data_IF_424859626946
#
_entry.id   IF_424859626946
#
_cell.length_a   1.000
_cell.length_b   1.000
_cell.length_c   1.000
_cell.angle_alpha   90.00
_cell.angle_beta   90.00
_cell.angle_gamma   90.00
#
_symmetry.space_group_name_H-M   'P 1'
#
loop_
_entity.id
_entity.type
_entity.pdbx_description
1 polymer ?
#
# COMPACT_ATOMS: atom_id res chain seq x y z
N UNK A 1 -4.71 -3.50 -30.14
CA UNK A 1 -5.09 -3.72 -28.92
C UNK A 1 -3.48 -4.09 -27.95
N UNK A 2 -2.99 -3.12 -27.53
CA UNK A 2 -1.65 -2.93 -26.85
C UNK A 2 -1.80 -4.61 -25.86
N UNK A 3 -1.11 -5.93 -25.78
CA UNK A 3 -1.11 -7.06 -24.55
C UNK A 3 -0.78 -6.12 -23.49
N UNK A 4 -1.79 -5.97 -22.59
CA UNK A 4 -1.67 -5.36 -21.37
C UNK A 4 -1.44 -6.89 -20.59
N UNK A 5 -0.03 -7.18 -19.89
CA UNK A 5 -0.25 -7.97 -18.70
C UNK A 5 -1.07 -7.90 -17.80
N UNK A 6 -0.81 -9.18 -16.88
CA UNK A 6 -1.53 -9.26 -15.79
C UNK A 6 -1.13 -8.23 -14.68
N UNK A 7 0.04 -8.33 -14.69
CA UNK A 7 0.77 -6.97 -13.61
C UNK A 7 0.87 -5.83 -13.88
N UNK A 8 0.01 -5.38 -15.34
CA UNK A 8 -0.80 -4.00 -15.14
C UNK A 8 -1.87 -4.10 -14.32
N UNK A 9 -2.92 -4.62 -13.94
CA UNK A 9 -3.63 -4.56 -13.01
C UNK A 9 -3.50 -4.07 -11.39
N UNK A 10 -4.06 -2.67 -11.72
CA UNK A 10 -3.60 -2.66 -10.02
C UNK A 10 -4.70 -2.62 -9.21
N UNK A 11 -4.20 -2.84 -8.08
CA UNK A 11 -5.11 -3.15 -6.84
C UNK A 11 -5.92 -4.37 -7.04
N UNK A 12 -5.25 -5.32 -7.59
CA UNK A 12 -6.14 -6.74 -7.91
C UNK A 12 -6.76 -7.16 -6.47
N UNK A 13 -6.08 -7.60 -5.78
CA UNK A 13 -6.35 -7.72 -4.40
C UNK A 13 -8.01 -7.36 -3.64
N UNK A 14 -7.90 -5.45 -3.82
CA UNK A 14 -9.37 -4.94 -3.83
C UNK A 14 -10.25 -5.02 -4.73
N UNK A 15 -9.90 -5.37 -6.11
CA UNK A 15 -10.91 -5.76 -7.01
C UNK A 15 -11.18 -7.26 -6.23
N UNK A 16 -10.84 -8.08 -6.29
CA UNK A 16 -10.50 -9.61 -5.98
C UNK A 16 -11.77 -9.59 -4.75
N UNK A 17 -11.94 -8.92 -3.62
CA UNK A 17 -12.16 -8.79 -2.29
C UNK A 17 -14.14 -8.08 -2.62
N UNK A 18 -13.68 -6.79 -3.44
CA UNK A 18 -14.66 -6.70 -3.78
C UNK A 18 -15.86 -7.43 -4.45
N UNK A 19 -15.44 -7.95 -6.04
CA UNK A 19 -15.92 -8.88 -6.69
C UNK A 19 -16.65 -10.06 -5.51
N UNK A 20 -15.53 -10.85 -4.36
CA UNK A 20 -15.91 -12.10 -3.57
C UNK A 20 -17.03 -11.46 -2.27
N UNK A 21 -16.99 -9.96 -2.43
CA UNK A 21 -18.40 -9.77 -1.23
C UNK A 21 -19.53 -9.54 -2.41
N UNK A 22 -19.36 -8.91 -3.53
CA UNK A 22 -20.93 -8.95 -3.93
C UNK A 22 -21.05 -10.94 -4.80
N UNK A 23 -20.27 -11.79 -4.97
CA UNK A 23 -20.86 -12.83 -5.09
C UNK A 23 -19.28 -13.45 -4.13
N UNK A 24 -20.50 -14.24 -3.44
CA UNK A 24 -19.46 -15.41 -2.06
C UNK A 24 -19.17 -16.45 -3.24
N UNK A 25 -17.94 -16.43 -2.61
CA UNK A 25 -16.99 -17.26 -2.63
C UNK A 25 -17.48 -18.65 -3.30
N UNK A 26 -18.39 -19.58 -2.47
CA UNK A 26 -18.97 -20.86 -2.76
C UNK A 26 -19.63 -20.71 -4.06
N UNK A 27 -20.55 -19.59 -4.23
CA UNK A 27 -20.95 -19.52 -5.16
C UNK A 27 -20.19 -18.98 -6.79
N UNK A 28 -19.61 -17.88 -6.39
CA UNK A 28 -18.31 -18.15 -7.42
C UNK A 28 -17.61 -19.36 -7.98
N UNK A 29 -17.34 -20.02 -6.72
CA UNK A 29 -16.53 -21.64 -7.26
C UNK A 29 -17.64 -22.51 -8.19
N UNK A 30 -18.69 -22.43 -7.34
CA UNK A 30 -20.00 -23.02 -8.43
C UNK A 30 -20.50 -23.29 -9.71
N UNK A 31 -20.50 -21.91 -9.92
CA UNK A 31 -20.55 -21.18 -11.52
C UNK A 31 -19.41 -21.47 -12.22
N UNK A 32 -18.30 -21.10 -12.12
CA UNK A 32 -16.97 -21.51 -12.28
C UNK A 32 -16.74 -23.15 -13.09
N UNK A 33 -17.28 -23.95 -12.04
CA UNK A 33 -17.19 -25.61 -11.74
C UNK A 33 -18.24 -25.91 -12.66
N UNK A 34 -19.93 -25.50 -12.56
CA UNK A 34 -21.15 -26.11 -12.94
C UNK A 34 -21.50 -25.56 -14.29
N UNK A 35 -21.33 -24.17 -14.46
CA UNK A 35 -21.61 -23.34 -15.44
C UNK A 35 -20.34 -23.17 -16.88
N UNK A 36 -19.38 -23.43 -16.68
CA UNK A 36 -18.27 -22.71 -16.97
C UNK A 36 -17.33 -23.71 -17.69
N UNK A 37 -17.32 -25.11 -16.74
CA UNK A 37 -16.15 -25.85 -17.19
C UNK A 37 -15.02 -26.11 -16.37
N UNK A 38 -14.62 -25.22 -15.52
CA UNK A 38 -13.46 -24.62 -14.79
C UNK A 38 -13.34 -24.94 -13.32
N UNK A 39 -12.04 -25.14 -13.53
CA UNK A 39 -11.31 -25.77 -12.06
C UNK A 39 -10.54 -24.35 -11.66
N UNK A 40 -11.62 -23.65 -10.39
CA UNK A 40 -11.22 -22.74 -9.47
C UNK A 40 -11.87 -23.61 -8.11
N UNK A 41 -11.08 -23.43 -7.16
CA UNK A 41 -11.46 -23.70 -5.89
C UNK A 41 -11.33 -22.80 -5.09
N UNK A 42 -12.37 -22.51 -4.41
CA UNK A 42 -12.49 -21.72 -2.65
C UNK A 42 -11.23 -21.27 -2.66
N UNK A 43 -10.14 -21.96 -1.82
CA UNK A 43 -8.75 -22.31 -1.52
C UNK A 43 -7.98 -20.73 -2.60
N UNK A 44 -8.16 -21.65 -4.03
CA UNK A 44 -7.74 -20.44 -4.92
C UNK A 44 -8.15 -19.30 -4.64
N UNK A 45 -9.45 -18.59 -4.45
CA UNK A 45 -10.38 -17.27 -4.80
C UNK A 45 -9.73 -16.40 -3.34
N UNK A 46 -9.91 -17.33 -2.39
CA UNK A 46 -9.54 -16.76 -0.85
C UNK A 46 -7.96 -16.58 -0.88
N UNK A 47 -6.66 -17.12 -1.43
CA UNK A 47 -5.67 -16.80 -1.96
C UNK A 47 -6.06 -15.41 -2.82
N UNK A 48 -6.58 -15.14 -3.51
CA UNK A 48 -6.49 -14.21 -3.96
C UNK A 48 -7.22 -12.88 -3.62
N UNK A 49 -8.30 -13.13 -2.49
CA UNK A 49 -8.68 -11.97 -2.29
C UNK A 49 -7.41 -11.39 -0.84
N UNK A 50 -7.30 -12.75 -0.42
CA UNK A 50 -5.67 -12.21 0.26
C UNK A 50 -4.46 -11.66 -0.55
N UNK A 51 -4.09 -11.59 -1.46
CA UNK A 51 -3.46 -10.62 -2.13
C UNK A 51 -2.00 -11.83 -2.30
N UNK A 52 -2.42 -12.73 -1.76
CA UNK A 52 -1.36 -14.22 -1.75
C UNK A 52 -0.80 -14.26 -3.20
N UNK A 53 -1.42 -14.74 -3.82
CA UNK A 53 -1.30 -15.55 -5.15
C UNK A 53 -2.20 -14.00 -6.38
N UNK A 54 -1.81 -13.94 -7.65
CA UNK A 54 -2.40 -13.75 -8.47
C UNK A 54 -2.68 -14.54 -9.71
N UNK A 55 -3.61 -14.72 -10.45
CA UNK A 55 -4.55 -15.55 -10.91
C UNK A 55 -3.52 -15.57 -12.28
N UNK A 56 -3.65 -16.88 -13.40
CA UNK A 56 -3.69 -16.72 -14.70
C UNK A 56 -4.45 -16.58 -15.10
N UNK A 57 -4.18 -15.43 -16.81
CA UNK A 57 -4.84 -15.19 -17.49
C UNK A 57 -6.40 -16.14 -17.39
N UNK A 58 -5.95 -17.13 -17.93
CA UNK A 58 -7.36 -17.96 -18.37
C UNK A 58 -7.95 -18.49 -16.80
N UNK A 59 -6.97 -17.98 -15.85
CA UNK A 59 -8.45 -18.49 -14.59
C UNK A 59 -9.22 -16.75 -14.57
N UNK A 60 -8.50 -15.92 -14.74
CA UNK A 60 -9.07 -14.19 -14.19
C UNK A 60 -10.05 -14.14 -15.63
N UNK A 61 -10.04 -14.92 -16.55
CA UNK A 61 -10.71 -14.84 -17.74
C UNK A 61 -12.08 -15.82 -16.98
N UNK A 62 -12.24 -17.24 -16.16
CA UNK A 62 -13.27 -17.51 -15.99
C UNK A 62 -13.84 -17.15 -14.93
N UNK A 63 -12.68 -16.30 -13.88
CA UNK A 63 -13.82 -15.74 -12.77
C UNK A 63 -14.40 -14.31 -13.38
N UNK A 64 -13.99 -13.55 -14.27
CA UNK A 64 -14.58 -12.53 -14.68
C UNK A 64 -16.18 -12.82 -15.15
N UNK A 65 -16.01 -13.98 -15.92
CA UNK A 65 -17.27 -14.66 -15.99
C UNK A 65 -17.75 -15.11 -15.67
N UNK A 66 -17.61 -15.70 -14.46
CA UNK A 66 -18.77 -16.18 -13.22
C UNK A 66 -19.56 -14.54 -12.55
N UNK A 67 -18.41 -13.54 -12.86
CA UNK A 67 -18.83 -12.57 -12.00
C UNK A 67 -20.22 -11.77 -13.11
N UNK A 68 -20.00 -12.19 -14.23
CA UNK A 68 -20.63 -11.36 -15.55
C UNK A 68 -20.17 -10.30 -16.27
N UNK A 69 -19.05 -10.00 -15.82
CA UNK A 69 -18.20 -8.80 -16.57
C UNK A 69 -17.20 -9.12 -17.35
N UNK A 70 -16.10 -8.64 -18.21
CA UNK A 70 -15.31 -8.87 -18.93
C UNK A 70 -13.63 -8.64 -18.69
N UNK A 71 -12.94 -9.46 -18.79
CA UNK A 71 -11.49 -9.45 -18.02
C UNK A 71 -10.54 -7.97 -18.36
N UNK A 72 -11.06 -7.14 -19.28
CA UNK A 72 -10.26 -6.02 -19.33
C UNK A 72 -11.35 -4.97 -18.57
N UNK A 73 -12.11 -5.06 -17.41
CA UNK A 73 -12.86 -4.53 -16.69
C UNK A 73 -11.92 -4.24 -15.49
N UNK A 74 -11.03 -5.52 -14.90
CA UNK A 74 -10.26 -5.84 -13.93
C UNK A 74 -8.66 -4.81 -13.74
N UNK A 75 -8.87 -3.98 -15.59
CA UNK A 75 -7.43 -2.96 -15.85
C UNK A 75 -8.59 -1.63 -15.56
N UNK A 76 -9.61 -1.33 -14.93
CA UNK A 76 -10.13 -0.17 -14.42
C UNK A 76 -9.36 0.27 -13.47
N UNK A 77 -9.90 1.52 -12.70
CA UNK A 77 -9.57 2.02 -10.92
C UNK A 77 -10.72 0.80 -10.28
N UNK A 78 -10.20 0.91 -9.04
CA UNK A 78 -11.25 0.08 -7.93
C UNK A 78 -12.11 0.60 -8.04
N UNK A 79 -12.68 2.03 -8.11
CA UNK A 79 -13.92 2.52 -8.16
C UNK A 79 -14.62 1.94 -9.36
N UNK A 80 -14.12 2.40 -10.69
CA UNK A 80 -14.67 1.81 -12.01
C UNK A 80 -14.99 0.43 -12.12
N UNK A 81 -13.81 -0.21 -11.50
CA UNK A 81 -14.76 -2.01 -11.65
C UNK A 81 -15.63 -1.41 -10.27
N UNK A 82 -15.75 -1.52 -9.53
CA UNK A 82 -17.29 -1.51 -8.35
C UNK A 82 -18.62 -0.63 -9.16
N UNK A 83 -18.38 -0.05 -10.13
CA UNK A 83 -19.00 0.69 -10.69
C UNK A 83 -20.07 -0.39 -11.49
N UNK A 84 -19.00 -0.74 -12.37
CA UNK A 84 -19.54 -1.65 -13.56
C UNK A 84 -19.97 -3.09 -12.80
N UNK A 85 -19.47 -3.58 -11.94
CA UNK A 85 -19.55 -4.71 -11.31
C UNK A 85 -21.10 -4.83 -10.78
N UNK A 86 -21.30 -3.35 -10.26
CA UNK A 86 -22.35 -3.15 -9.29
C UNK A 86 -23.48 -2.84 -10.37
N UNK A 87 -23.41 -2.83 -11.52
CA UNK A 87 -24.64 -2.64 -12.74
C UNK A 87 -24.25 -4.55 -12.89
N UNK A 88 -23.54 -5.09 -13.18
CA UNK A 88 -23.84 -6.32 -14.15
C UNK A 88 -24.51 -6.82 -12.59
N UNK A 89 -24.42 -7.44 -11.84
CA UNK A 89 -24.84 -8.29 -10.59
C UNK A 89 -26.06 -7.12 -9.55
N UNK A 90 -26.49 -6.17 -10.43
CA UNK A 90 -28.09 -5.63 -9.98
C UNK A 90 -27.66 -4.94 -8.64
N UNK A 91 -26.63 -5.18 -7.76
CA UNK A 91 -26.24 -4.61 -6.42
C UNK A 91 -27.36 -3.78 -5.93
N UNK A 92 -27.74 -3.39 -4.69
CA UNK A 92 -29.04 -3.14 -4.03
C UNK A 92 -28.13 -1.55 -3.69
N UNK A 93 -28.84 -0.73 -3.93
CA UNK A 93 -28.37 0.98 -3.34
C UNK A 93 -27.79 0.85 -2.12
N UNK A 94 -26.29 1.59 -2.30
CA UNK A 94 -25.81 1.55 -1.03
C UNK A 94 -24.75 0.58 -0.96
N UNK A 95 -24.81 -0.67 -1.33
CA UNK A 95 -23.97 -1.77 -1.12
C UNK A 95 -22.98 -1.60 -1.99
N UNK A 96 -22.41 -0.59 -2.86
CA UNK A 96 -21.60 -0.78 -3.38
C UNK A 96 -20.74 -0.18 -2.58
N UNK A 97 -21.18 1.13 -2.14
CA UNK A 97 -20.37 2.08 -1.07
C UNK A 97 -19.93 1.60 0.24
N UNK A 98 -20.65 0.43 1.00
CA UNK A 98 -20.23 -0.29 2.21
C UNK A 98 -18.92 -1.28 1.58
N UNK A 99 -18.81 -1.79 0.60
CA UNK A 99 -18.29 -2.67 0.24
C UNK A 99 -16.61 -1.80 -0.05
N UNK A 100 -16.78 -1.05 -1.09
CA UNK A 100 -15.79 -0.34 -1.04
C UNK A 100 -15.18 0.04 -0.03
N UNK A 101 -16.10 0.99 1.25
CA UNK A 101 -15.73 1.30 2.81
C UNK A 101 -14.98 0.13 3.28
N UNK A 102 -15.30 -1.19 3.53
CA UNK A 102 -14.73 -2.38 3.58
C UNK A 102 -13.81 -2.95 3.52
N UNK A 103 -13.46 -2.35 1.97
CA UNK A 103 -11.91 -2.77 1.37
C UNK A 103 -11.22 -1.55 2.14
N UNK A 104 -11.37 -0.37 1.80
CA UNK A 104 -10.73 0.69 2.43
C UNK A 104 -10.25 0.41 3.98
N UNK A 105 -11.27 -0.09 4.59
CA UNK A 105 -10.85 -0.22 6.12
C UNK A 105 -9.97 -1.98 6.27
N UNK A 106 -9.97 -2.69 5.57
CA UNK A 106 -9.37 -3.29 5.33
C UNK A 106 -8.07 -3.72 4.43
N UNK A 107 -7.08 -2.53 4.15
CA UNK A 107 -6.20 -2.28 3.46
C UNK A 107 -5.00 -2.66 4.58
N UNK A 108 -4.60 -3.46 3.84
CA UNK A 108 -2.81 -3.71 4.45
C UNK A 108 -2.18 -2.44 4.96
N UNK A 109 -2.15 -1.90 5.99
CA UNK A 109 -1.52 -0.27 6.17
C UNK A 109 -2.53 0.38 6.16
N UNK A 110 -4.16 0.00 7.12
CA UNK A 110 -5.01 0.58 7.39
C UNK A 110 -5.00 0.48 9.02
N UNK A 111 -3.59 0.74 9.40
CA UNK A 111 -4.15 1.21 10.90
C UNK A 111 -5.06 2.34 11.23
N UNK A 112 -5.67 1.18 11.65
CA UNK A 112 -6.90 2.26 12.77
C UNK A 112 -5.97 2.93 14.16
N UNK A 113 -5.55 4.26 14.56
CA UNK A 113 -5.07 4.88 15.30
C UNK A 113 -6.14 6.21 15.51
N UNK A 114 -6.57 6.00 16.64
CA UNK A 114 -7.47 7.04 17.06
C UNK A 114 -7.08 8.19 16.70
N UNK A 115 -5.46 8.67 17.44
CA UNK A 115 -5.02 9.55 17.09
C UNK A 115 -5.01 10.38 15.72
N UNK A 116 -5.02 9.41 14.72
CA UNK A 116 -5.05 10.15 12.87
C UNK A 116 -6.39 9.97 12.75
N UNK A 117 -7.53 9.08 13.05
CA UNK A 117 -9.00 9.58 13.30
C UNK A 117 -9.86 11.32 13.75
N UNK A 118 -8.71 11.63 14.75
CA UNK A 118 -9.08 12.17 15.28
C UNK A 118 -8.50 13.80 13.91
N UNK A 119 -7.33 13.59 13.11
CA UNK A 119 -7.10 14.90 12.52
C UNK A 119 -8.44 15.36 11.34
N UNK A 120 -8.58 16.73 11.40
CA UNK A 120 -9.15 17.35 10.65
C UNK A 120 -8.47 17.16 8.83
N UNK A 121 -9.72 17.01 8.30
CA UNK A 121 -8.96 16.33 6.78
C UNK A 121 -8.39 17.49 5.85
N UNK A 122 -8.54 19.08 6.30
CA UNK A 122 -8.15 20.18 5.96
C UNK A 122 -6.43 20.48 6.64
N UNK A 123 -6.41 19.83 7.64
CA UNK A 123 -5.03 19.98 8.49
C UNK A 123 -4.02 18.98 8.22
N UNK A 124 -4.57 17.79 7.32
CA UNK A 124 -4.09 16.73 6.75
C UNK A 124 -3.84 17.04 5.52
N UNK A 125 -4.33 17.99 4.89
CA UNK A 125 -3.85 18.38 3.26
C UNK A 125 -2.84 19.35 3.41
N UNK A 126 -3.15 20.57 4.18
CA UNK A 126 -2.14 21.81 4.48
C UNK A 126 -1.02 20.90 4.92
N UNK A 127 -0.91 20.04 6.19
CA UNK A 127 0.28 19.39 6.43
C UNK A 127 1.32 18.68 5.12
N UNK A 128 0.06 17.62 3.98
CA UNK A 128 0.88 17.45 3.00
C UNK A 128 1.30 18.60 2.12
N UNK A 129 0.99 19.38 2.01
CA UNK A 129 1.28 21.10 1.15
C UNK A 129 3.03 21.34 1.20
N UNK A 130 3.18 20.63 2.84
CA UNK A 130 4.64 20.84 3.57
C UNK A 130 5.53 20.05 3.34
N UNK A 131 4.95 18.75 3.69
CA UNK A 131 5.85 17.76 3.62
C UNK A 131 5.77 16.91 2.73
N UNK A 132 4.96 16.73 1.83
CA UNK A 132 4.80 16.19 0.48
C UNK A 132 6.48 15.98 -0.32
N UNK A 133 6.49 15.18 -1.05
CA UNK A 133 7.76 14.86 -1.80
C UNK A 133 8.66 13.81 -1.22
N UNK A 134 10.15 14.04 -2.32
CA UNK A 134 10.77 12.79 -2.21
C UNK A 134 11.67 13.04 -1.04
N UNK A 135 12.12 12.03 -0.26
CA UNK A 135 13.51 12.25 1.03
C UNK A 135 13.85 10.82 0.66
N UNK A 136 15.68 11.55 1.12
CA UNK A 136 16.25 10.18 1.66
C UNK A 136 16.53 10.34 2.67
N UNK A 137 16.40 9.02 4.02
CA UNK A 137 16.29 8.82 5.08
C UNK A 137 17.61 7.68 5.51
N UNK A 138 18.71 8.46 6.31
CA UNK A 138 19.21 7.59 6.93
C UNK A 138 19.23 7.29 8.24
N UNK A 139 19.55 6.32 8.09
CA UNK A 139 19.67 5.54 9.67
C UNK A 139 20.80 4.74 9.80
N UNK A 140 21.48 4.31 11.43
CA UNK A 140 22.62 3.35 11.25
C UNK A 140 22.12 1.80 11.35
N UNK A 141 22.60 1.26 10.19
CA UNK A 141 22.04 -0.33 10.19
C UNK A 141 22.21 -0.88 11.94
N UNK A 142 21.36 -1.64 12.12
CA UNK A 142 20.60 -2.22 13.33
C UNK A 142 21.24 -3.97 13.60
N UNK A 143 21.96 -4.06 12.48
CA UNK A 143 22.27 -5.60 12.19
C UNK A 143 23.81 -5.43 11.74
N UNK A 144 24.37 -4.32 11.27
CA UNK A 144 25.81 -4.24 11.19
C UNK A 144 26.36 -2.85 11.11
N UNK A 145 26.77 -2.72 12.31
CA UNK A 145 27.32 -1.59 12.81
C UNK A 145 28.74 -1.19 11.74
N UNK A 146 29.38 -0.36 11.59
CA UNK A 146 29.54 0.91 11.38
C UNK A 146 27.82 1.11 10.32
N UNK A 147 27.77 0.61 9.19
CA UNK A 147 27.08 1.03 8.37
C UNK A 147 25.55 1.78 8.38
N UNK A 148 25.53 2.88 7.07
CA UNK A 148 24.72 3.59 7.10
C UNK A 148 23.11 3.34 5.98
N UNK A 149 22.04 2.67 6.52
CA UNK A 149 21.56 2.54 5.45
C UNK A 149 20.91 4.18 4.94
N UNK A 150 20.65 3.58 4.14
CA UNK A 150 20.04 4.82 3.00
C UNK A 150 18.59 3.86 2.30
N UNK A 151 17.37 4.63 2.76
CA UNK A 151 16.03 4.34 2.22
C UNK A 151 15.55 5.91 1.46
N UNK A 152 15.10 5.98 0.02
CA UNK A 152 13.75 6.37 -0.50
C UNK A 152 12.61 6.42 -0.03
N UNK A 153 12.11 7.32 0.59
CA UNK A 153 10.74 7.37 1.39
C UNK A 153 10.39 9.01 0.27
N UNK A 154 8.84 8.20 -0.31
CA UNK A 154 7.93 9.17 -0.92
C UNK A 154 6.67 9.27 -0.06
N UNK A 155 6.46 10.69 0.26
CA UNK A 155 5.17 11.37 0.76
C UNK A 155 3.93 11.49 -0.58
N UNK A 156 3.43 10.87 -0.78
CA UNK A 156 2.28 10.77 -2.28
C UNK A 156 1.38 11.89 -2.12
N UNK A 157 0.64 11.39 -1.10
CA UNK A 157 -0.35 12.08 -1.35
C UNK A 157 -1.50 12.04 0.35
N UNK A 158 -2.59 13.10 0.26
CA UNK A 158 -3.10 13.21 1.55
C UNK A 158 -4.52 12.47 1.25
N UNK A 159 -4.47 11.29 2.38
CA UNK A 159 -5.52 10.40 2.43
C UNK A 159 -5.91 9.75 3.26
N UNK A 160 -6.60 11.06 4.04
CA UNK A 160 -7.59 11.05 5.64
C UNK A 160 -7.81 9.87 5.79
N UNK A 161 -7.67 9.55 6.96
CA UNK A 161 -6.58 10.56 8.47
C UNK A 161 -5.20 10.51 8.05
N UNK A 162 -4.74 9.56 7.19
CA UNK A 162 -3.44 9.55 6.97
C UNK A 162 -2.76 10.70 5.64
N UNK A 163 -1.63 10.70 5.53
CA UNK A 163 -0.86 10.58 4.44
C UNK A 163 0.08 9.73 3.96
N UNK A 164 -0.69 9.30 2.67
CA UNK A 164 0.26 8.03 2.13
C UNK A 164 1.18 8.32 1.49
N UNK A 165 2.79 7.08 1.57
CA UNK A 165 3.96 6.87 1.85
C UNK A 165 4.05 5.87 1.04
N UNK A 166 5.62 5.46 0.22
CA UNK A 166 5.95 4.75 0.21
C UNK A 166 7.43 4.60 0.56
N UNK A 167 8.52 3.79 0.67
CA UNK A 167 9.69 3.74 0.79
C UNK A 167 10.17 2.70 0.17
N UNK A 168 11.76 2.64 -0.28
CA UNK A 168 12.53 1.92 -0.82
C UNK A 168 13.94 1.71 -0.13
N UNK A 169 13.84 0.51 0.75
CA UNK A 169 15.64 0.28 1.01
C UNK A 169 16.40 -0.66 0.04
N UNK A 170 17.85 -0.22 -0.06
CA UNK A 170 18.45 -1.42 -1.11
C UNK A 170 19.08 -1.57 -0.14
N UNK A 171 19.22 -3.03 0.21
CA UNK A 171 20.03 -4.12 1.23
C UNK A 171 21.26 -4.90 0.15
N UNK A 172 20.86 -5.21 -1.19
CA UNK A 172 22.23 -5.97 -1.98
C UNK A 172 21.61 -5.05 -3.12
N UNK A 173 22.83 -5.00 -3.78
CA UNK A 173 22.81 -4.34 -5.50
C UNK A 173 21.62 -4.71 -6.29
N UNK A 174 20.89 -6.14 -5.47
CA UNK A 174 19.56 -6.62 -6.62
C UNK A 174 18.61 -7.08 -5.78
N UNK A 175 18.73 -6.57 -4.49
CA UNK A 175 17.42 -6.59 -3.39
C UNK A 175 16.89 -4.71 -2.77
N UNK A 176 15.74 -4.72 -3.32
CA UNK A 176 14.95 -3.79 -3.13
C UNK A 176 14.05 -3.88 -2.04
N UNK A 177 13.70 -3.67 -1.09
CA UNK A 177 12.63 -3.75 -0.39
C UNK A 177 11.88 -2.75 0.07
N UNK A 178 10.53 -3.12 -0.77
CA UNK A 178 9.50 -2.03 -0.84
C UNK A 178 8.92 -2.04 0.75
N UNK A 179 8.01 -0.76 0.85
CA UNK A 179 7.20 -0.65 2.08
C UNK A 179 6.02 0.62 1.93
N UNK A 180 5.25 0.00 2.07
CA UNK A 180 3.69 1.04 2.25
C UNK A 180 3.53 1.61 3.57
N UNK A 181 2.73 2.64 3.56
CA UNK A 181 2.17 3.03 4.74
C UNK A 181 1.40 4.64 4.91
N UNK A 182 1.15 4.83 6.21
CA UNK A 182 0.74 6.55 6.46
C UNK A 182 1.56 7.31 7.42
N UNK A 183 1.55 8.41 7.33
CA UNK A 183 2.00 9.56 7.75
C UNK A 183 1.08 10.05 8.66
N UNK A 184 1.09 10.30 9.82
CA UNK A 184 0.14 11.25 10.14
C UNK A 184 0.57 12.37 11.90
N UNK A 185 -0.01 13.31 12.02
CA UNK A 185 0.87 14.02 13.17
C UNK A 185 0.72 13.39 14.35
N UNK A 186 1.57 13.27 15.49
CA UNK A 186 1.21 13.62 16.47
C UNK A 186 2.35 14.10 17.76
N UNK A 187 0.91 15.46 17.84
CA UNK A 187 1.76 16.92 18.82
C UNK A 187 2.65 17.59 17.96
N UNK A 188 3.77 17.58 18.40
CA UNK A 188 4.76 17.99 18.09
C UNK A 188 5.43 17.11 17.02
N UNK A 189 5.50 15.65 16.66
CA UNK A 189 6.00 14.71 16.01
C UNK A 189 5.21 14.60 14.72
N UNK A 190 6.03 13.84 14.04
CA UNK A 190 5.64 13.12 12.76
C UNK A 190 5.59 11.62 12.94
N UNK A 191 4.60 11.18 12.97
CA UNK A 191 4.72 9.14 12.77
C UNK A 191 4.88 8.56 11.59
N UNK A 192 5.60 8.03 11.42
CA UNK A 192 5.65 6.99 10.36
C UNK A 192 5.12 5.61 10.34
N UNK A 193 4.52 4.91 9.74
CA UNK A 193 4.08 3.43 9.86
C UNK A 193 4.05 3.50 8.63
N UNK A 194 4.84 1.96 8.10
CA UNK A 194 5.13 1.13 7.16
C UNK A 194 5.26 0.00 7.28
N UNK A 195 4.55 -1.09 6.66
CA UNK A 195 4.84 -3.02 6.23
C UNK A 195 5.38 -2.80 4.88
N UNK A 196 5.72 -4.08 4.79
CA UNK A 196 6.63 -4.57 3.62
C UNK A 196 5.33 -4.72 2.46
N UNK A 197 5.63 -4.38 1.65
CA UNK A 197 4.27 -4.62 0.42
C UNK A 197 4.84 -5.76 -0.40
N UNK A 198 5.56 -6.41 -0.29
CA UNK A 198 6.33 -7.52 -1.22
C UNK A 198 7.28 -8.23 -0.86
N UNK A 199 7.45 -9.04 -0.94
CA UNK A 199 8.55 -10.51 -0.29
C UNK A 199 7.88 -11.58 0.91
N UNK A 200 9.06 -11.79 0.84
CA UNK A 200 9.08 -13.00 2.24
C UNK A 200 8.94 -12.73 3.64
N UNK A 201 8.84 -11.36 3.80
CA UNK A 201 9.00 -10.88 5.32
C UNK A 201 8.34 -9.97 5.77
N UNK A 202 7.18 -10.57 7.14
CA UNK A 202 6.20 -9.22 6.99
C UNK A 202 6.70 -8.26 7.96
N UNK A 203 7.21 -7.46 8.12
CA UNK A 203 8.46 -6.53 8.64
C UNK A 203 6.95 -5.01 8.77
N UNK A 204 7.22 -4.47 9.88
CA UNK A 204 6.47 -3.27 10.16
C UNK A 204 7.77 -2.44 10.69
N UNK A 205 7.66 -1.10 10.19
CA UNK A 205 8.43 -0.17 10.07
C UNK A 205 7.79 1.37 11.04
N UNK A 206 8.21 2.07 12.37
CA UNK A 206 7.62 3.23 12.65
C UNK A 206 8.13 4.13 12.84
N UNK A 207 8.77 5.39 12.31
CA UNK A 207 9.62 6.33 12.46
C UNK A 207 8.47 7.54 13.16
N UNK A 208 9.59 8.17 14.05
CA UNK A 208 9.16 9.42 14.72
C UNK A 208 10.01 10.12 14.52
N UNK A 209 9.44 11.31 13.68
CA UNK A 209 10.51 12.94 13.74
C UNK A 209 9.90 14.11 14.22
N UNK A 210 11.00 14.81 14.26
CA UNK A 210 10.06 16.06 14.76
C UNK A 210 9.08 16.75 13.87
N UNK A 211 8.42 17.55 13.94
CA UNK A 211 7.36 18.72 13.35
C UNK A 211 7.61 19.84 12.81
N UNK A 212 8.94 19.72 11.69
CA UNK A 212 9.00 21.40 11.32
C UNK A 212 7.70 22.33 11.34
N UNK A 213 6.77 21.60 10.41
CA UNK A 213 5.54 22.69 9.72
C UNK A 213 5.25 24.22 10.91
N UNK A 214 5.32 23.87 12.40
CA UNK A 214 5.08 24.63 13.26
C UNK A 214 6.32 25.88 13.49
N UNK A 215 7.29 25.74 12.85
CA UNK A 215 8.13 26.95 12.73
C UNK A 215 8.25 27.74 11.35
N UNK A 216 7.44 27.05 10.73
CA UNK A 216 7.25 28.51 9.42
C UNK A 216 7.55 28.63 8.65
N UNK A 217 8.84 27.50 7.97
CA UNK A 217 9.64 27.15 7.03
C UNK A 217 9.36 26.37 6.57
N UNK A 218 10.25 26.06 4.78
CA UNK A 218 10.17 25.04 4.09
C UNK A 218 10.94 23.57 4.81
N UNK A 219 10.37 22.48 4.88
CA UNK A 219 11.00 21.88 5.01
C UNK A 219 11.67 20.97 4.52
N UNK A 220 13.12 21.30 4.85
CA UNK A 220 14.74 20.31 4.33
C UNK A 220 14.70 19.27 5.18
N UNK A 221 14.57 19.28 5.82
CA UNK A 221 15.23 17.75 6.78
C UNK A 221 14.10 17.18 7.98
N UNK A 222 14.30 16.24 8.19
CA UNK A 222 13.52 15.34 9.28
C UNK A 222 14.30 14.78 10.40
N UNK A 223 14.17 15.12 12.09
CA UNK A 223 15.23 13.49 12.41
C UNK A 223 14.51 13.11 13.38
N UNK A 224 15.04 12.16 13.76
CA UNK A 224 13.99 11.21 14.98
C UNK A 224 14.76 9.75 15.60
N UNK A 225 13.91 8.77 15.10
CA UNK A 225 14.29 7.38 15.73
C UNK A 225 13.21 6.58 14.93
N UNK A 226 13.24 5.70 14.11
CA UNK A 226 13.29 4.16 13.48
C UNK A 226 13.24 3.10 14.60
N UNK A 227 11.95 2.61 14.37
CA UNK A 227 12.24 1.58 15.29
C UNK A 227 11.98 0.01 14.46
N UNK A 228 12.08 -0.97 14.44
CA UNK A 228 12.16 -1.96 13.31
C UNK A 228 12.53 -3.31 13.73
N UNK A 229 12.53 -4.37 13.73
CA UNK A 229 12.75 -6.02 13.56
C UNK A 229 14.25 -5.71 13.52
N UNK A 230 14.96 -6.66 13.75
CA UNK A 230 16.34 -7.31 13.48
C UNK A 230 16.44 -8.34 12.99
N UNK A 231 16.82 -8.37 11.35
CA UNK A 231 17.28 -9.82 10.69
C UNK A 231 17.23 -10.81 11.15
N UNK A 232 17.91 -10.90 12.26
CA UNK A 232 18.63 -11.99 13.06
C UNK A 232 17.65 -13.26 13.50
N UNK A 233 17.88 -14.36 13.56
CA UNK A 233 17.29 -15.64 13.62
C UNK A 233 16.26 -15.42 14.49
N UNK A 234 16.59 -14.38 15.58
CA UNK A 234 15.45 -14.13 16.16
C UNK A 234 15.45 -12.55 16.43
N UNK A 235 14.09 -11.98 15.77
CA UNK A 235 13.80 -10.58 15.35
C UNK A 235 13.75 -9.94 16.72
N UNK A 236 15.00 -8.93 17.37
CA UNK A 236 14.91 -8.43 17.91
C UNK A 236 14.10 -6.73 18.08
N UNK A 237 13.25 -6.39 18.76
CA UNK A 237 12.86 -5.06 18.51
C UNK A 237 14.40 -3.75 18.73
N UNK A 238 14.50 -3.34 17.89
CA UNK A 238 15.66 -2.63 17.53
C UNK A 238 15.40 -0.75 17.27
N UNK A 239 16.17 0.43 17.94
CA UNK A 239 15.71 1.12 17.18
C UNK A 239 17.28 2.27 17.39
N UNK A 240 17.22 2.95 16.00
CA UNK A 240 18.35 3.93 15.65
C UNK A 240 17.85 5.22 15.35
N UNK A 241 18.46 5.91 15.64
CA UNK A 241 18.86 7.79 14.77
C UNK A 241 18.13 8.03 13.16
N UNK A 242 17.10 8.64 13.23
CA UNK A 242 16.78 8.85 11.59
C UNK A 242 17.51 10.51 11.35
N UNK A 243 17.97 10.54 10.20
CA UNK A 243 17.90 12.07 9.31
C UNK A 243 17.24 11.69 8.05
N UNK A 244 15.99 12.75 7.86
CA UNK A 244 15.04 12.23 6.52
C UNK A 244 15.76 13.59 5.69
N UNK A 245 16.79 13.94 4.43
CA UNK A 245 17.16 14.81 3.66
C UNK A 245 16.32 15.04 2.56
N UNK A 246 14.99 16.27 2.23
CA UNK A 246 14.22 16.18 1.48
C UNK A 246 14.47 16.68 -0.29
N UNK A 247 14.50 15.54 -0.67
CA UNK A 247 15.35 15.90 -2.54
C UNK A 247 14.32 17.44 -2.74
N UNK A 248 15.25 17.71 -3.70
CA UNK A 248 14.11 19.13 -4.77
C UNK A 248 13.12 18.58 -5.20
N UNK A 249 11.95 19.20 -5.76
CA UNK A 249 10.91 18.83 -6.00
C UNK A 249 10.71 18.63 -7.97
N UNK A 250 12.12 18.61 -8.28
CA UNK A 250 12.35 18.02 -9.75
C UNK A 250 13.08 16.62 -10.05
N UNK A 251 13.28 16.01 -8.67
CA UNK A 251 14.01 14.82 -8.62
C UNK A 251 12.96 14.09 -8.79
N UNK A 252 12.46 13.05 -9.56
CA UNK A 252 12.49 11.68 -10.02
C UNK A 252 12.73 10.91 -8.95
N UNK A 253 11.68 9.55 -8.73
CA UNK A 253 11.78 8.63 -8.04
C UNK A 253 12.70 7.79 -8.72
N UNK A 254 13.00 7.54 -9.66
CA UNK A 254 14.25 6.76 -10.29
C UNK A 254 15.61 7.44 -10.25
N UNK A 255 15.53 8.82 -10.58
CA UNK A 255 16.80 9.61 -10.52
C UNK A 255 17.03 9.26 -8.64
N UNK A 256 16.38 9.39 -7.54
CA UNK A 256 16.01 9.32 -6.30
C UNK A 256 17.01 7.78 -5.88
N UNK A 257 16.23 6.62 -6.63
CA UNK A 257 16.77 5.49 -6.38
C UNK A 257 18.07 5.44 -6.82
N UNK A 258 18.87 5.89 -8.12
CA UNK A 258 19.96 5.88 -8.65
C UNK A 258 21.11 6.67 -7.31
N UNK A 259 20.62 7.83 -6.31
CA UNK A 259 21.02 8.18 -5.53
C UNK A 259 21.58 7.24 -4.21
N UNK A 260 21.05 5.94 -3.97
CA UNK A 260 20.79 5.29 -2.80
C UNK A 260 21.33 3.70 -3.24
N UNK A 261 21.47 3.46 -4.37
CA UNK A 261 22.16 2.22 -5.57
C UNK A 261 23.53 2.52 -4.88
#
# INVERSE_FOLDING_TARGET
MANRGLDDIADFASKARFALMAVPIAEAARIIREELGGALTTVTLESWRSGRNRPSRTKLELFSRALGIQLEDFYEDLEGFADILAGARHMAPGDKERYLRRIEERRPGALRLEVAERQDPDSVKRLFGKIGGLYILYNYSMNNEPEINRTLVSVTSPSHPFIRLSAWCVRDKDLVIAYQGGLFPVRSNLCFIMETCAGRHDEAVMIMTNNPVHQGGRVRCLYGMILSGSEDFVSHPSAARVFMEKLPGNVSVSEALERIL
#
